data_IF_344745274222
#
_entry.id   IF_344745274222
#
_cell.length_a   1.000
_cell.length_b   1.000
_cell.length_c   1.000
_cell.angle_alpha   90.00
_cell.angle_beta   90.00
_cell.angle_gamma   90.00
#
_symmetry.space_group_name_H-M   'P 1'
#
loop_
_entity.id
_entity.type
_entity.pdbx_description
1 polymer ?
#
# COMPACT_ATOMS: atom_id res chain seq x y z
N UNK A 1 -3.79 25.77 18.66
CA UNK A 1 -4.01 24.32 18.04
C UNK A 1 -4.43 24.82 16.69
N UNK A 2 -3.37 24.32 15.70
CA UNK A 2 -3.50 24.64 14.47
C UNK A 2 -3.96 23.49 13.62
N UNK A 3 -5.41 23.71 13.22
CA UNK A 3 -6.37 22.39 12.50
C UNK A 3 -5.33 22.16 11.32
N UNK A 4 -4.43 21.10 11.32
CA UNK A 4 -3.98 20.76 10.08
C UNK A 4 -4.67 20.66 9.00
N UNK A 5 -5.24 21.81 7.73
CA UNK A 5 -6.16 21.40 7.07
C UNK A 5 -5.23 20.13 6.10
N UNK A 6 -5.02 19.11 6.27
CA UNK A 6 -4.94 17.94 5.64
C UNK A 6 -6.30 17.88 4.74
N UNK A 7 -5.90 18.45 3.29
CA UNK A 7 -6.95 18.40 2.10
C UNK A 7 -6.47 17.04 1.18
N UNK A 8 -7.21 16.07 0.80
CA UNK A 8 -7.44 15.30 0.08
C UNK A 8 -6.53 16.13 -1.41
N UNK A 9 -5.66 15.35 -2.17
CA UNK A 9 -4.90 16.10 -3.07
C UNK A 9 -5.87 15.91 -4.31
N UNK A 10 -6.16 16.75 -5.46
CA UNK A 10 -7.54 16.59 -6.48
C UNK A 10 -8.68 16.63 -6.16
N UNK A 11 -9.10 17.34 -5.47
CA UNK A 11 -10.49 17.57 -5.32
C UNK A 11 -11.20 16.83 -4.02
N UNK A 12 -10.84 15.89 -3.70
CA UNK A 12 -11.27 15.28 -2.75
C UNK A 12 -11.85 16.13 -1.04
N UNK A 13 -13.05 15.17 -0.55
CA UNK A 13 -12.91 15.57 1.13
C UNK A 13 -13.05 14.34 2.24
N UNK A 14 -12.80 15.12 2.91
CA UNK A 14 -12.97 14.27 4.04
C UNK A 14 -14.34 14.29 4.71
N UNK A 15 -15.86 13.62 4.67
CA UNK A 15 -17.04 13.64 4.63
C UNK A 15 -17.14 13.58 6.66
N UNK A 16 -16.71 14.59 7.19
CA UNK A 16 -17.07 14.32 8.96
C UNK A 16 -18.60 13.80 9.44
N UNK A 17 -19.27 13.92 8.78
CA UNK A 17 -20.42 12.60 9.36
C UNK A 17 -20.51 11.48 9.25
N UNK A 18 -19.85 11.01 8.52
CA UNK A 18 -19.17 9.44 8.54
C UNK A 18 -18.45 9.21 9.68
N UNK A 19 -18.48 7.72 9.74
CA UNK A 19 -17.79 7.21 11.02
C UNK A 19 -16.86 6.83 10.44
N UNK A 20 -15.44 6.83 10.85
CA UNK A 20 -14.02 6.32 10.39
C UNK A 20 -14.10 4.39 10.72
N UNK A 21 -13.83 4.02 10.11
CA UNK A 21 -13.94 2.76 10.24
C UNK A 21 -12.36 2.21 9.94
N UNK A 22 -11.78 1.31 10.77
CA UNK A 22 -10.10 1.36 10.85
C UNK A 22 -9.94 0.07 9.73
N UNK A 23 -9.23 -0.10 9.09
CA UNK A 23 -8.62 -1.14 8.25
C UNK A 23 -8.05 -1.88 8.60
N UNK A 24 -7.16 -3.42 8.62
CA UNK A 24 -6.29 -4.02 8.81
C UNK A 24 -5.59 -4.64 8.42
N UNK A 25 -4.37 -3.78 8.42
CA UNK A 25 -2.99 -4.14 7.80
C UNK A 25 -1.90 -5.07 8.23
N UNK A 26 -1.57 -5.56 7.27
CA UNK A 26 -0.53 -6.10 7.64
C UNK A 26 1.06 -5.69 6.51
N UNK A 27 1.79 -5.28 6.83
CA UNK A 27 3.09 -4.69 6.32
C UNK A 27 4.51 -6.13 5.99
N UNK A 28 4.81 -5.62 4.82
CA UNK A 28 5.72 -6.60 4.05
C UNK A 28 7.03 -5.64 3.34
N UNK A 29 8.57 -6.25 4.73
CA UNK A 29 9.48 -5.11 3.15
C UNK A 29 10.30 -6.50 2.70
N UNK A 30 10.43 -6.23 1.76
CA UNK A 30 11.30 -6.88 0.84
C UNK A 30 12.56 -6.59 0.61
N UNK A 31 13.66 -7.21 1.36
CA UNK A 31 14.73 -6.56 1.26
C UNK A 31 16.25 -7.68 1.34
N UNK A 32 17.02 -8.32 1.11
CA UNK A 32 18.33 -9.18 0.99
C UNK A 32 18.85 -8.92 2.35
N UNK A 33 19.05 -7.59 2.33
CA UNK A 33 20.52 -6.62 3.62
C UNK A 33 19.30 -6.15 4.68
N UNK A 34 18.17 -5.98 4.73
CA UNK A 34 17.42 -4.98 6.09
C UNK A 34 17.02 -6.24 6.93
N UNK A 35 16.93 -5.16 8.11
CA UNK A 35 16.73 -6.06 9.24
C UNK A 35 15.55 -5.30 10.11
N UNK A 36 15.25 -5.83 10.80
CA UNK A 36 13.83 -5.13 11.64
C UNK A 36 14.85 -3.84 12.13
N UNK A 37 15.87 -3.45 12.24
CA UNK A 37 16.53 -2.56 13.31
C UNK A 37 16.51 -1.23 12.38
N UNK A 38 17.11 -1.90 11.16
CA UNK A 38 17.47 -0.43 9.92
C UNK A 38 16.07 -0.82 8.65
N UNK A 39 15.02 -0.78 8.81
CA UNK A 39 13.96 -1.13 8.01
C UNK A 39 13.03 0.37 8.39
N UNK A 40 13.47 1.52 7.98
CA UNK A 40 13.20 2.98 7.71
C UNK A 40 11.93 2.89 6.84
N UNK A 41 11.79 2.01 6.14
CA UNK A 41 10.52 2.31 4.86
C UNK A 41 9.67 1.28 5.73
N UNK A 42 9.26 0.69 6.14
CA UNK A 42 8.79 -0.33 6.95
C UNK A 42 8.25 0.20 8.45
N UNK A 43 8.94 1.32 9.04
CA UNK A 43 8.93 1.64 10.42
C UNK A 43 7.83 3.11 9.48
N UNK A 44 8.15 4.01 8.57
CA UNK A 44 7.45 4.88 8.17
C UNK A 44 5.85 4.63 8.17
N UNK A 45 5.58 3.22 7.42
CA UNK A 45 4.19 3.11 6.85
C UNK A 45 3.69 2.44 8.34
N UNK A 46 4.33 1.56 8.86
CA UNK A 46 3.63 1.35 10.44
C UNK A 46 3.16 2.47 11.04
N UNK A 47 4.33 3.93 11.75
CA UNK A 47 3.97 4.94 12.30
C UNK A 47 2.78 5.19 11.34
N UNK A 48 2.95 5.87 10.02
CA UNK A 48 1.27 6.30 9.39
C UNK A 48 0.23 5.45 9.52
N UNK A 49 -0.10 4.69 9.31
CA UNK A 49 -0.80 3.61 9.47
C UNK A 49 -1.57 4.00 11.11
N UNK A 50 -0.90 4.11 11.82
CA UNK A 50 -1.14 3.79 12.87
C UNK A 50 -1.71 5.59 13.50
N UNK A 51 -0.82 6.36 12.68
CA UNK A 51 -1.09 7.86 13.21
C UNK A 51 -2.55 7.98 12.52
N UNK A 52 -3.01 7.42 11.23
CA UNK A 52 -4.13 7.34 10.51
C UNK A 52 -5.72 6.77 11.37
N UNK A 53 -5.11 5.88 12.30
CA UNK A 53 -6.01 5.05 13.40
C UNK A 53 -6.20 3.70 12.61
N UNK A 54 -5.78 3.25 11.76
CA UNK A 54 -5.73 1.76 11.18
C UNK A 54 -4.93 0.66 12.43
N UNK A 55 -5.31 -0.61 12.44
CA UNK A 55 -4.65 -1.81 12.82
C UNK A 55 -3.33 -2.33 12.07
N UNK A 56 -2.15 -1.91 12.67
CA UNK A 56 -1.37 -2.98 12.29
C UNK A 56 -1.77 -4.35 12.47
N UNK A 57 -2.13 -5.53 11.98
CA UNK A 57 -1.92 -6.83 12.21
C UNK A 57 -0.69 -7.71 11.96
N UNK A 58 -0.34 -7.53 11.38
CA UNK A 58 1.16 -8.28 10.99
C UNK A 58 2.57 -7.31 10.24
N UNK A 59 3.68 -7.46 10.52
CA UNK A 59 4.94 -7.02 10.13
C UNK A 59 5.63 -8.44 9.87
N UNK A 60 6.47 -8.06 8.94
CA UNK A 60 7.12 -9.29 8.21
C UNK A 60 8.36 -8.74 7.01
N UNK A 61 9.77 -9.26 7.31
CA UNK A 61 10.92 -8.96 6.49
C UNK A 61 11.15 -10.61 5.74
N UNK A 62 11.02 -9.85 4.13
CA UNK A 62 11.60 -11.29 3.71
C UNK A 62 12.59 -10.91 2.56
N UNK A 63 13.23 -12.12 1.86
CA UNK A 63 14.35 -11.75 1.00
C UNK A 63 13.77 -11.34 -0.52
N UNK A 64 14.40 -10.49 -1.32
CA UNK A 64 13.85 -10.90 -2.56
C UNK A 64 13.82 -12.51 -3.32
N UNK A 65 12.76 -13.06 -3.07
CA UNK A 65 12.38 -14.46 -3.49
C UNK A 65 10.96 -14.22 -3.85
N UNK A 66 10.66 -14.43 -4.84
CA UNK A 66 8.96 -14.67 -5.46
C UNK A 66 8.02 -15.23 -4.82
N UNK A 67 8.71 -16.65 -4.55
CA UNK A 67 8.27 -17.90 -4.23
C UNK A 67 7.59 -17.75 -2.79
N UNK A 68 8.48 -17.18 -1.98
CA UNK A 68 8.59 -16.66 -0.37
C UNK A 68 7.31 -15.72 -0.55
N UNK A 69 7.45 -14.35 -1.19
CA UNK A 69 6.44 -13.34 -1.00
C UNK A 69 5.24 -13.98 -1.45
N UNK A 70 5.12 -14.66 -2.63
CA UNK A 70 3.87 -14.78 -3.15
C UNK A 70 3.04 -16.17 -2.15
N UNK A 71 3.80 -17.14 -1.18
CA UNK A 71 3.83 -17.72 -0.32
C UNK A 71 2.81 -16.78 1.10
N UNK A 72 3.56 -16.04 1.21
CA UNK A 72 3.08 -14.77 2.42
C UNK A 72 2.10 -14.35 2.13
N UNK A 73 2.15 -13.48 1.05
CA UNK A 73 0.73 -13.04 0.45
C UNK A 73 -0.28 -13.40 0.64
N UNK A 74 -0.30 -14.99 -0.26
CA UNK A 74 -1.50 -16.03 0.26
C UNK A 74 -2.11 -16.31 1.23
N UNK A 75 -1.22 -16.40 2.33
CA UNK A 75 -1.19 -16.62 3.55
C UNK A 75 -1.91 -15.41 4.42
N UNK A 76 -1.56 -14.35 4.31
CA UNK A 76 -2.65 -12.90 4.54
C UNK A 76 -3.53 -12.72 3.79
N UNK A 77 -3.77 -13.03 2.40
CA UNK A 77 -5.34 -12.97 2.17
C UNK A 77 -6.12 -14.20 2.44
N UNK A 78 -5.78 -15.46 3.02
CA UNK A 78 -6.17 -16.47 3.53
C UNK A 78 -6.63 -16.50 5.21
N UNK A 79 -5.89 -15.00 5.33
CA UNK A 79 -6.47 -14.59 6.96
C UNK A 79 -7.73 -13.49 7.05
N UNK A 80 -8.99 -13.85 7.60
CA UNK A 80 -9.85 -13.11 7.22
C UNK A 80 -9.54 -11.67 8.39
N UNK A 81 -9.00 -11.95 9.00
CA UNK A 81 -8.66 -10.31 9.63
C UNK A 81 -7.71 -9.60 9.40
N UNK A 82 -7.55 -9.98 7.83
CA UNK A 82 -6.36 -8.63 7.05
C UNK A 82 -7.50 -8.16 5.74
N UNK A 83 -7.65 -6.68 6.00
CA UNK A 83 -8.33 -6.21 5.05
C UNK A 83 -6.87 -5.75 3.70
N UNK A 84 -6.01 -5.32 4.36
CA UNK A 84 -4.94 -4.79 3.53
C UNK A 84 -3.79 -5.23 3.25
N UNK A 85 -3.01 -5.50 2.33
CA UNK A 85 -1.58 -5.87 2.60
C UNK A 85 -0.79 -4.56 1.78
N UNK A 86 0.17 -4.07 2.70
CA UNK A 86 1.24 -2.99 1.84
C UNK A 86 2.56 -3.34 1.90
N UNK A 87 3.39 -3.31 0.78
CA UNK A 87 4.60 -3.64 1.07
C UNK A 87 5.75 -3.03 0.38
N UNK A 88 6.56 -2.68 0.88
CA UNK A 88 7.78 -1.70 0.29
C UNK A 88 9.09 -2.85 -0.32
N UNK A 89 9.87 -2.09 -0.91
CA UNK A 89 11.00 -2.96 -1.18
C UNK A 89 10.70 -3.76 -2.74
N UNK A 90 12.05 -4.31 -3.62
CA UNK A 90 11.98 -5.08 -4.53
C UNK A 90 11.27 -4.80 -5.63
N UNK A 91 11.03 -3.60 -6.00
CA UNK A 91 9.81 -3.38 -7.18
C UNK A 91 10.84 -2.71 -8.09
N UNK A 92 12.27 -2.69 -8.21
CA UNK A 92 13.20 -2.07 -9.13
C UNK A 92 13.14 -2.84 -10.41
N UNK A 93 14.49 -2.57 -11.28
CA UNK A 93 14.25 -3.09 -12.15
C UNK A 93 15.42 -4.03 -12.69
N UNK A 94 16.14 -4.46 -11.48
CA UNK A 94 17.28 -5.49 -11.46
C UNK A 94 16.74 -6.96 -11.30
N UNK A 95 17.81 -7.61 -11.78
CA UNK A 95 16.87 -9.14 -11.83
C UNK A 95 16.88 -9.58 -10.55
N UNK A 96 17.07 -9.14 -9.43
CA UNK A 96 16.93 -9.31 -7.88
C UNK A 96 15.42 -8.92 -7.32
N UNK A 97 14.69 -7.51 -8.42
CA UNK A 97 13.71 -6.90 -8.03
C UNK A 97 12.33 -7.96 -8.40
N UNK A 98 11.76 -8.60 -7.82
CA UNK A 98 10.77 -9.35 -8.05
C UNK A 98 9.32 -9.49 -7.37
N UNK A 99 9.17 -8.15 -6.46
CA UNK A 99 7.97 -8.18 -5.53
C UNK A 99 6.65 -7.85 -6.26
N UNK A 100 7.10 -7.12 -7.93
CA UNK A 100 5.46 -6.81 -8.52
C UNK A 100 5.45 -8.21 -9.64
N UNK A 101 6.30 -9.11 -10.00
CA UNK A 101 5.91 -10.26 -9.89
C UNK A 101 5.36 -10.66 -9.04
N UNK A 102 5.81 -11.28 -7.69
CA UNK A 102 5.03 -12.06 -6.66
C UNK A 102 3.68 -11.61 -6.60
N UNK A 103 3.28 -10.44 -6.39
CA UNK A 103 2.04 -9.21 -6.37
C UNK A 103 1.31 -9.99 -7.24
N UNK A 104 1.32 -9.87 -8.87
CA UNK A 104 1.03 -10.11 -10.08
C UNK A 104 0.46 -11.39 -9.78
N UNK A 105 1.14 -12.52 -9.13
CA UNK A 105 0.89 -13.70 -9.91
C UNK A 105 -0.25 -14.16 -8.68
N UNK A 106 -0.97 -13.34 -7.42
CA UNK A 106 -1.81 -13.60 -6.65
C UNK A 106 -2.94 -12.39 -7.27
N UNK A 107 -3.37 -11.84 -7.90
CA UNK A 107 -3.93 -10.94 -7.93
C UNK A 107 -5.44 -11.81 -8.70
N UNK A 108 -6.58 -11.35 -8.74
CA UNK A 108 -7.65 -11.44 -9.45
C UNK A 108 -8.04 -10.38 -9.97
N UNK A 109 -7.96 -9.17 -9.72
CA UNK A 109 -7.96 -7.88 -10.38
C UNK A 109 -6.88 -6.99 -10.32
N UNK A 110 -6.18 -6.65 -10.79
CA UNK A 110 -5.24 -5.16 -10.95
C UNK A 110 -6.24 -4.36 -10.64
N UNK A 111 -5.40 -3.02 -10.33
CA UNK A 111 -5.63 -1.77 -9.71
C UNK A 111 -4.69 -0.61 -10.34
N UNK A 112 -4.81 -0.53 -11.89
CA UNK A 112 -3.88 0.07 -12.81
C UNK A 112 -3.56 1.42 -12.05
N UNK A 113 -5.01 1.72 -11.71
CA UNK A 113 -5.04 3.34 -11.30
C UNK A 113 -4.00 3.79 -10.31
N UNK A 114 -3.65 2.63 -9.64
CA UNK A 114 -3.01 2.91 -8.68
C UNK A 114 -1.50 2.92 -8.84
N UNK A 115 -0.81 2.25 -9.92
CA UNK A 115 0.10 3.02 -10.56
C UNK A 115 0.40 4.14 -11.04
N UNK A 116 -0.65 3.91 -12.10
CA UNK A 116 -0.76 4.99 -13.00
C UNK A 116 -0.54 6.62 -12.02
N UNK A 117 -1.33 6.47 -10.66
CA UNK A 117 -1.48 7.85 -10.08
C UNK A 117 0.03 7.81 -8.94
N UNK A 118 0.39 6.49 -8.59
CA UNK A 118 1.92 7.17 -8.13
C UNK A 118 2.87 7.48 -8.76
N UNK A 119 2.91 7.21 -10.15
CA UNK A 119 3.80 7.66 -10.90
C UNK A 119 4.09 9.03 -11.35
N UNK A 120 2.58 9.86 -11.39
CA UNK A 120 2.11 10.90 -11.52
C UNK A 120 2.82 11.77 -10.38
N UNK A 121 2.29 11.69 -9.26
CA UNK A 121 2.84 11.86 -8.21
C UNK A 121 4.56 11.89 -7.55
N UNK A 122 5.01 10.90 -8.09
CA UNK A 122 6.38 10.85 -8.18
C UNK A 122 7.10 11.44 -9.17
N UNK A 123 6.84 11.82 -10.79
CA UNK A 123 7.20 12.30 -11.24
C UNK A 123 7.00 13.80 -11.36
N UNK A 124 6.45 14.34 -10.35
CA UNK A 124 6.14 15.47 -9.84
C UNK A 124 7.18 15.96 -9.07
N UNK A 125 7.92 15.03 -8.36
CA UNK A 125 9.25 15.27 -7.06
C UNK A 125 10.34 14.88 -8.01
N UNK A 126 10.66 13.89 -8.69
CA UNK A 126 11.50 13.22 -9.30
C UNK A 126 11.83 13.51 -10.85
N UNK A 127 11.17 13.56 -11.04
CA UNK A 127 10.97 14.19 -12.63
C UNK A 127 10.77 12.42 -13.43
N UNK A 128 11.53 12.25 -14.37
CA UNK A 128 11.74 10.81 -15.63
C UNK A 128 12.54 9.82 -14.90
N UNK A 129 13.07 9.98 -13.27
CA UNK A 129 14.16 9.19 -12.32
C UNK A 129 12.85 8.26 -11.92
N UNK A 130 11.24 8.54 -12.06
CA UNK A 130 10.24 7.59 -11.34
C UNK A 130 9.88 6.48 -12.55
N UNK A 131 10.64 6.20 -13.99
CA UNK A 131 10.71 5.28 -14.29
C UNK A 131 11.26 3.95 -14.68
N UNK A 132 12.21 3.99 -13.32
CA UNK A 132 13.29 3.15 -13.01
C UNK A 132 12.70 2.67 -11.34
N UNK A 133 11.02 3.23 -11.06
CA UNK A 133 10.63 2.33 -10.40
C UNK A 133 9.21 1.67 -10.40
N UNK A 134 9.12 0.68 -10.24
CA UNK A 134 7.49 0.15 -10.12
C UNK A 134 6.80 0.08 -9.08
N UNK A 135 5.38 0.29 -9.06
CA UNK A 135 4.34 -0.17 -7.92
C UNK A 135 3.06 -0.49 -8.76
N UNK A 136 2.21 -1.59 -7.67
CA UNK A 136 1.30 -2.01 -8.30
C UNK A 136 0.30 -2.47 -7.10
N UNK A 137 -0.71 -2.69 -7.56
CA UNK A 137 -1.82 -2.81 -6.25
C UNK A 137 -3.22 -3.93 -7.32
N UNK A 138 -3.59 -5.12 -6.80
CA UNK A 138 -4.50 -5.66 -6.88
C UNK A 138 -5.53 -5.94 -5.39
N UNK A 139 -6.43 -6.42 -6.22
CA UNK A 139 -7.49 -7.22 -5.39
C UNK A 139 -7.48 -9.24 -4.97
N UNK A 140 -7.00 -9.39 -4.31
CA UNK A 140 -7.00 -11.27 -4.52
C UNK A 140 -8.25 -11.47 -3.19
N UNK A 141 -9.27 -12.33 -3.32
CA UNK A 141 -10.50 -12.98 -2.05
C UNK A 141 -10.72 -11.93 -1.10
N UNK A 142 -11.20 -10.61 -1.51
CA UNK A 142 -11.63 -9.70 -0.52
C UNK A 142 -10.52 -8.71 0.23
N UNK A 143 -9.27 -9.32 -0.14
CA UNK A 143 -7.60 -8.35 0.49
C UNK A 143 -7.44 -7.60 -0.83
N UNK A 144 -7.26 -6.00 -0.42
CA UNK A 144 -6.49 -4.91 -0.90
C UNK A 144 -5.00 -5.63 -1.01
N UNK A 145 -3.91 -5.43 -1.85
CA UNK A 145 -2.69 -5.74 -1.74
C UNK A 145 -2.03 -4.27 -2.70
N UNK A 146 -1.24 -3.73 -2.05
CA UNK A 146 -0.39 -2.48 -2.50
C UNK A 146 1.26 -2.93 -2.66
N UNK A 147 2.04 -2.61 -3.72
CA UNK A 147 3.09 -2.64 -3.34
C UNK A 147 4.21 -1.77 -4.18
N UNK A 148 5.34 -0.55 -3.18
CA UNK A 148 5.29 0.51 -3.02
C UNK A 148 7.07 0.40 -3.15
N UNK A 149 7.90 1.20 -3.91
CA UNK A 149 8.85 1.10 -3.82
C UNK A 149 9.97 1.40 -2.57
N UNK A 150 10.93 0.65 -2.96
CA UNK A 150 11.59 0.48 -1.04
C UNK A 150 12.29 1.57 -0.54
N UNK A 151 12.32 3.26 -1.13
CA UNK A 151 12.97 4.20 -0.51
C UNK A 151 11.85 4.65 0.40
N UNK A 152 12.25 5.44 1.24
CA UNK A 152 11.51 5.88 2.43
C UNK A 152 10.30 7.31 2.01
N UNK A 153 11.03 7.94 1.12
CA UNK A 153 10.54 8.90 -0.19
C UNK A 153 9.24 8.33 -0.75
N UNK A 154 9.23 7.27 -1.86
CA UNK A 154 8.26 6.66 -2.25
C UNK A 154 7.01 6.14 -1.34
N UNK A 155 7.93 5.55 -0.32
CA UNK A 155 6.77 5.63 0.57
C UNK A 155 5.70 6.36 1.18
N UNK A 156 6.50 7.61 1.73
CA UNK A 156 5.76 8.40 1.89
C UNK A 156 4.57 8.83 1.05
N UNK A 157 5.45 8.93 -0.75
CA UNK A 157 4.31 9.89 -1.71
C UNK A 157 2.91 8.64 -1.34
N UNK A 158 3.76 6.96 -1.48
CA UNK A 158 2.31 6.49 -1.72
C UNK A 158 1.33 6.25 -0.43
N UNK A 159 1.69 6.27 0.86
CA UNK A 159 0.98 6.62 2.01
C UNK A 159 0.11 8.26 1.64
N UNK A 160 1.09 9.21 1.78
CA UNK A 160 0.39 10.83 2.14
C UNK A 160 -0.16 11.09 0.55
N UNK A 161 -0.04 10.54 -0.37
CA UNK A 161 -0.87 11.35 -1.64
C UNK A 161 -1.90 10.48 -2.08
N UNK A 162 -1.95 8.62 -1.85
CA UNK A 162 -2.71 7.88 -2.22
C UNK A 162 -3.55 7.25 -0.64
N UNK A 163 -2.93 6.14 -0.66
CA UNK A 163 -3.29 5.22 0.20
C UNK A 163 -4.13 6.17 2.07
N UNK A 164 -3.35 6.81 1.91
CA UNK A 164 -4.21 7.37 3.43
C UNK A 164 -5.49 8.13 2.79
N UNK A 165 -5.88 8.44 2.15
CA UNK A 165 -6.94 8.74 1.56
C UNK A 165 -8.26 7.11 1.20
N UNK A 166 -7.56 6.99 0.41
CA UNK A 166 -8.43 5.62 -0.38
C UNK A 166 -8.91 4.30 0.67
N UNK A 167 -8.00 4.49 2.09
CA UNK A 167 -7.90 3.82 3.08
C UNK A 167 -8.96 4.43 4.31
N UNK A 168 -9.89 5.77 4.25
CA UNK A 168 -10.63 6.40 4.62
C UNK A 168 -11.76 6.25 4.37
N UNK A 169 -12.26 5.58 5.15
CA UNK A 169 -14.24 5.27 5.00
C UNK A 169 -14.86 6.81 4.68
N UNK A 170 -14.44 7.67 5.13
CA UNK A 170 -15.41 9.43 5.11
C UNK A 170 -14.42 9.98 3.81
N UNK A 171 -13.44 9.60 3.12
CA UNK A 171 -12.77 10.32 1.89
C UNK A 171 -14.20 10.09 1.35
N UNK A 172 -14.32 11.31 -0.13
CA UNK A 172 -15.58 11.46 -1.04
C UNK A 172 -15.03 11.75 -2.34
N UNK A 173 -14.70 11.57 -3.48
CA UNK A 173 -16.01 10.78 -4.18
C UNK A 173 -16.02 9.34 -3.72
N UNK A 174 -15.19 8.99 -3.20
CA UNK A 174 -15.31 7.30 -3.27
C UNK A 174 -13.89 7.03 -2.74
N UNK A 175 -13.69 5.65 -2.05
CA UNK A 175 -12.59 5.16 -1.32
C UNK A 175 -12.75 4.01 -1.86
N UNK A 176 -11.57 2.79 -0.93
CA UNK A 176 -11.91 1.29 -1.07
C UNK A 176 -12.26 0.80 -0.12
N UNK A 177 -12.81 1.90 1.74
CA UNK A 177 -13.24 1.10 2.27
C UNK A 177 -14.71 0.32 2.46
N UNK A 178 -15.00 1.75 1.53
CA UNK A 178 -16.76 1.72 0.94
C UNK A 178 -16.73 0.39 0.30
N UNK A 179 -15.89 0.28 -0.81
CA UNK A 179 -16.43 -0.82 -1.88
C UNK A 179 -16.14 -2.38 -1.03
N UNK A 180 -15.28 -2.81 -0.16
CA UNK A 180 -14.33 -3.72 0.42
C UNK A 180 -15.77 -4.70 0.56
N UNK A 181 -16.66 -4.51 0.82
CA UNK A 181 -17.72 -5.26 1.61
C UNK A 181 -18.23 -6.27 0.35
N UNK A 182 -17.81 -5.48 -0.72
CA UNK A 182 -18.37 -6.12 -2.06
C UNK A 182 -17.41 -6.65 -3.14
N UNK A 183 -15.68 -7.09 -2.37
CA UNK A 183 -15.07 -7.15 -3.29
C UNK A 183 -15.07 -9.34 -3.78
N UNK A 184 -16.13 -9.38 -3.01
CA UNK A 184 -16.32 -11.19 -3.39
C UNK A 184 -17.77 -11.12 -3.79
N UNK A 185 -18.60 -10.33 -4.18
CA UNK A 185 -19.68 -10.62 -5.36
C UNK A 185 -19.14 -11.27 -6.58
N UNK A 186 -20.22 -11.76 -6.85
CA UNK A 186 -19.77 -12.65 -7.93
C UNK A 186 -21.43 -13.06 -8.72
#
# INVERSE_FOLDING_TARGET
MSASTDTPPGGGRIDQSIAFVPVHIALLTVSDTRSKDDDVSGDTLEKRLKDAGHILCARTILPDDQAKIAAQLKLWIADPRIDVVISTGGTGLTGRDVTVEAFKSVFEKEIDGFSALFHALSFAKIGTSTIQSRACAGVADGTYLFALPGSPGAVKDGWDGILKWQLDSRHRPCNFVEIMPRLNER
#
